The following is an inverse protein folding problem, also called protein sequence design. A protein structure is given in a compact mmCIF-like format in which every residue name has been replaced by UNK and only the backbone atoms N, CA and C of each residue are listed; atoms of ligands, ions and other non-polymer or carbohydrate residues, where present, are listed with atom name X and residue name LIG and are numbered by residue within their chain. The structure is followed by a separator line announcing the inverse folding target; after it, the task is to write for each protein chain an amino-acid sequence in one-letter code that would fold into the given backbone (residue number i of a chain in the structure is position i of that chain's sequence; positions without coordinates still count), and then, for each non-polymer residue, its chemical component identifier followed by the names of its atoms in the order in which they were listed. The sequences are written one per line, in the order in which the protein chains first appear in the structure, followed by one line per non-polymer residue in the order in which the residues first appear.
data_IF_585306471604
#
_entry.id   IF_585306471604
#
_cell.length_a   1.000
_cell.length_b   1.000
_cell.length_c   1.000
_cell.angle_alpha   90.00
_cell.angle_beta   90.00
_cell.angle_gamma   90.00
#
_symmetry.space_group_name_H-M   'P 1'
#
loop_
_entity.id
_entity.type
_entity.pdbx_description
1 polymer ?
#
# COMPACT_ATOMS: atom_id res chain seq x y z
N UNK A 1 8.59 -5.04 1.90
CA UNK A 1 7.11 -4.20 2.03
C UNK A 1 6.63 -4.16 3.28
N UNK A 2 6.15 -3.25 3.65
CA UNK A 2 5.45 -3.18 4.86
C UNK A 2 3.75 -2.44 4.61
N UNK A 3 2.21 -2.78 5.10
CA UNK A 3 1.97 -2.36 5.02
C UNK A 3 0.97 -2.20 6.15
N UNK A 4 0.25 -1.21 6.86
CA UNK A 4 -0.58 -1.56 7.81
C UNK A 4 -1.97 -0.24 7.79
N UNK A 5 -2.53 -0.55 8.48
CA UNK A 5 -4.39 0.07 8.47
C UNK A 5 -4.69 0.07 9.88
N UNK A 6 -6.17 0.58 10.15
CA UNK A 6 -6.85 0.49 11.15
C UNK A 6 -7.93 -0.59 10.40
N UNK A 7 -8.56 -1.53 11.45
CA UNK A 7 -10.03 -2.29 10.86
C UNK A 7 -10.63 -1.86 11.67
N UNK A 8 -11.94 -1.39 10.98
CA UNK A 8 -12.77 -0.65 10.81
C UNK A 8 -14.11 -1.38 10.46
N UNK A 9 -14.81 -2.38 11.35
CA UNK A 9 -16.13 -2.81 11.33
C UNK A 9 -17.23 -2.32 11.96
N UNK A 10 -16.91 -1.08 12.01
CA UNK A 10 -18.43 -0.39 12.21
C UNK A 10 -19.20 0.01 11.31
N UNK A 11 -20.78 -0.36 11.13
CA UNK A 11 -21.62 0.16 10.14
C UNK A 11 -21.46 1.87 9.32
N UNK A 12 -21.37 2.86 10.73
CA UNK A 12 -21.25 4.25 10.68
C UNK A 12 -19.74 4.45 9.60
N UNK A 13 -20.22 5.11 8.71
CA UNK A 13 -18.42 5.69 8.03
C UNK A 13 -17.94 6.41 8.68
N UNK A 14 -17.41 6.55 9.70
CA UNK A 14 -16.53 7.31 10.68
C UNK A 14 -15.01 7.35 10.18
N UNK A 15 -14.71 8.52 9.99
CA UNK A 15 -13.55 8.46 9.56
C UNK A 15 -12.62 8.41 10.63
N UNK A 16 -11.40 7.03 10.49
CA UNK A 16 -10.43 7.17 11.52
C UNK A 16 -9.22 7.49 11.08
N UNK A 17 -8.28 8.28 12.10
CA UNK A 17 -7.17 9.03 11.81
C UNK A 17 -6.02 7.84 12.91
N UNK A 18 -5.29 7.43 11.92
CA UNK A 18 -4.45 6.22 12.45
C UNK A 18 -3.30 7.03 13.64
N UNK A 19 -3.08 6.21 14.95
CA UNK A 19 -2.13 6.29 15.82
C UNK A 19 -1.06 5.33 16.22
N UNK A 20 -0.04 5.42 16.95
CA UNK A 20 1.01 4.34 16.91
C UNK A 20 0.63 4.69 18.65
N UNK A 21 0.73 3.59 19.45
CA UNK A 21 0.29 3.67 21.10
C UNK A 21 0.49 4.95 21.52
N UNK A 22 -0.14 5.07 22.62
CA UNK A 22 -0.62 6.76 23.41
C UNK A 22 -1.33 7.68 22.72
N UNK A 23 -1.79 7.42 21.91
CA UNK A 23 -2.65 8.48 20.35
C UNK A 23 -0.94 9.47 19.96
N UNK A 24 0.18 8.32 19.96
CA UNK A 24 1.45 9.28 19.51
C UNK A 24 1.11 9.33 18.14
N UNK A 25 1.60 10.43 17.32
CA UNK A 25 1.26 10.41 15.46
C UNK A 25 2.41 9.84 14.98
N UNK A 26 1.88 9.36 14.33
CA UNK A 26 2.81 8.48 12.76
C UNK A 26 3.82 9.24 12.85
N UNK A 27 5.07 8.74 12.55
CA UNK A 27 6.16 9.45 11.86
C UNK A 27 6.14 9.35 10.68
N UNK A 28 6.77 10.53 10.26
CA UNK A 28 7.45 10.95 8.70
C UNK A 28 7.22 9.65 7.77
N UNK A 29 8.67 9.06 8.60
CA UNK A 29 9.18 7.73 8.19
C UNK A 29 7.89 6.67 8.02
N UNK A 30 7.01 6.45 9.15
CA UNK A 30 6.08 5.38 8.75
C UNK A 30 5.22 5.78 7.63
N UNK A 31 4.82 7.24 8.27
CA UNK A 31 3.29 7.49 6.68
C UNK A 31 4.22 7.57 4.88
N UNK A 32 5.61 7.56 5.30
CA UNK A 32 6.21 7.35 4.28
C UNK A 32 6.14 5.94 3.83
N UNK A 33 6.72 4.46 4.64
CA UNK A 33 6.82 3.08 4.38
C UNK A 33 5.26 2.93 4.42
N UNK A 34 4.41 3.22 4.98
CA UNK A 34 2.50 2.60 4.73
C UNK A 34 2.37 3.14 2.98
N UNK A 35 2.79 4.17 2.99
CA UNK A 35 2.47 4.63 1.30
C UNK A 35 2.84 4.14 0.33
N UNK A 36 4.45 3.65 -0.04
CA UNK A 36 4.89 2.96 -0.74
C UNK A 36 4.45 1.37 -0.16
N UNK A 37 3.98 1.05 0.47
CA UNK A 37 3.17 -0.22 1.30
C UNK A 37 2.22 -0.27 -0.42
N UNK A 38 1.26 0.80 0.43
CA UNK A 38 0.24 1.19 -0.40
C UNK A 38 -0.04 1.27 -2.16
N UNK A 39 1.02 2.04 -2.43
CA UNK A 39 1.37 1.88 -3.85
C UNK A 39 2.09 0.39 -4.50
N UNK A 40 2.86 -0.16 -3.90
CA UNK A 40 2.74 -1.36 -4.44
C UNK A 40 2.04 -2.05 -4.59
N UNK A 41 0.71 -2.20 -3.66
CA UNK A 41 -0.25 -3.24 -3.56
C UNK A 41 -1.05 -2.64 -4.99
N UNK A 42 -1.17 -1.33 -4.80
CA UNK A 42 -2.01 -0.63 -5.90
C UNK A 42 -1.44 -1.39 -7.53
N UNK A 43 -0.13 -1.10 -7.51
CA UNK A 43 0.45 -1.78 -8.69
C UNK A 43 0.41 -2.91 -9.13
N UNK A 44 0.55 -3.75 -8.09
CA UNK A 44 0.45 -5.63 -7.88
C UNK A 44 -1.46 -5.64 -8.33
N UNK A 45 -1.97 -5.15 -8.11
CA UNK A 45 -3.07 -5.43 -8.36
C UNK A 45 -3.85 -4.62 -9.45
N UNK A 46 -3.25 -3.41 -10.46
CA UNK A 46 -3.73 -3.19 -11.48
C UNK A 46 -3.12 -3.98 -12.43
N UNK A 47 -1.75 -4.76 -12.20
CA UNK A 47 -1.69 -5.33 -13.64
C UNK A 47 -1.51 -6.89 -13.48
N UNK A 48 -2.10 -7.68 -12.59
CA UNK A 48 -3.15 -8.60 -12.35
C UNK A 48 -4.16 -8.88 -12.38
N UNK A 49 -5.27 -7.56 -12.65
CA UNK A 49 -5.88 -7.67 -13.35
C UNK A 49 -6.21 -7.67 -14.94
N UNK A 50 -5.21 -7.05 -15.24
CA UNK A 50 -4.71 -7.45 -17.05
C UNK A 50 -4.09 -8.56 -17.38
N UNK A 51 -3.90 -9.44 -16.22
CA UNK A 51 -3.12 -10.79 -16.71
C UNK A 51 -2.01 -10.21 -16.92
N UNK A 52 -0.93 -9.41 -16.76
CA UNK A 52 0.40 -9.32 -16.52
C UNK A 52 0.72 -9.65 -15.06
N UNK A 53 2.15 -9.95 -15.04
CA UNK A 53 3.10 -10.17 -13.62
C UNK A 53 2.89 -8.94 -12.47
N UNK A 54 2.66 -8.89 -11.78
CA UNK A 54 2.54 -7.83 -10.43
C UNK A 54 3.72 -7.99 -9.64
N UNK A 55 3.77 -7.29 -8.54
CA UNK A 55 5.00 -7.30 -7.86
C UNK A 55 5.38 -9.08 -6.85
N UNK A 56 4.58 -9.81 -6.56
CA UNK A 56 4.33 -10.82 -6.46
C UNK A 56 3.40 -12.01 -7.48
N UNK A 57 4.53 -12.61 -7.81
CA UNK A 57 4.33 -13.41 -8.79
C UNK A 57 3.05 -15.57 -8.65
N UNK A 58 3.31 -15.88 -9.34
CA UNK A 58 2.49 -16.89 -8.50
C UNK A 58 3.05 -18.28 -8.21
N UNK A 59 4.08 -18.24 -8.22
CA UNK A 59 4.91 -19.25 -6.89
C UNK A 59 5.26 -18.18 -5.26
N UNK A 60 4.53 -16.82 -5.68
CA UNK A 60 4.48 -16.19 -4.37
C UNK A 60 6.23 -15.63 -4.18
N UNK A 61 6.97 -15.29 -5.49
CA UNK A 61 8.13 -14.65 -5.38
C UNK A 61 7.92 -13.21 -5.77
N UNK A 62 8.45 -12.38 -4.44
CA UNK A 62 8.34 -10.73 -5.22
C UNK A 62 10.04 -10.62 -5.86
N UNK A 63 9.21 -9.57 -7.03
CA UNK A 63 10.32 -8.75 -7.87
C UNK A 63 10.57 -7.63 -7.06
N UNK A 64 11.42 -8.15 -6.25
CA UNK A 64 12.09 -6.64 -5.32
C UNK A 64 13.09 -5.64 -5.71
N UNK A 65 13.86 -5.94 -6.57
CA UNK A 65 14.74 -5.47 -8.20
C UNK A 65 14.03 -4.31 -8.22
N UNK A 66 12.58 -4.54 -8.47
CA UNK A 66 11.91 -2.93 -9.50
C UNK A 66 10.99 -2.71 -8.32
N UNK A 67 11.29 -2.81 -7.18
CA UNK A 67 10.17 -2.40 -6.21
C UNK A 67 9.96 -0.97 -6.75
N UNK A 68 10.72 -0.15 -6.72
CA UNK A 68 10.69 1.60 -7.11
C UNK A 68 9.69 1.96 -8.10
N UNK A 69 9.47 0.51 -9.33
CA UNK A 69 8.76 0.93 -10.08
C UNK A 69 7.61 0.43 -9.90
N UNK A 70 7.43 -0.42 -8.95
CA UNK A 70 6.07 0.07 -8.30
C UNK A 70 5.61 0.59 -7.79
N UNK A 71 6.09 1.17 -6.99
CA UNK A 71 6.16 2.32 -6.07
C UNK A 71 5.74 3.16 -7.18
N UNK A 72 6.05 3.56 -8.36
CA UNK A 72 6.04 4.78 -9.69
C UNK A 72 4.75 4.49 -9.57
N UNK A 73 4.37 3.41 -10.25
CA UNK A 73 3.36 2.90 -11.05
C UNK A 73 2.09 3.37 -10.26
N UNK A 74 2.14 2.77 -8.88
CA UNK A 74 1.33 3.14 -7.69
C UNK A 74 1.18 4.28 -7.46
N UNK A 75 1.81 4.79 -6.88
CA UNK A 75 1.74 6.37 -6.65
C UNK A 75 0.96 7.32 -7.87
N UNK A 76 1.52 6.80 -9.15
CA UNK A 76 0.69 7.23 -10.40
C UNK A 76 -0.95 6.83 -10.27
N UNK A 77 -1.36 5.68 -9.78
CA UNK A 77 -2.65 5.26 -9.85
C UNK A 77 -3.44 5.49 -8.32
N UNK A 78 -3.17 6.13 -7.22
CA UNK A 78 -3.56 6.55 -6.30
C UNK A 78 -3.60 8.14 -6.53
N UNK A 79 -2.91 8.90 -6.56
CA UNK A 79 -2.78 10.63 -6.64
C UNK A 79 -3.82 10.95 -8.14
N UNK A 80 -4.72 9.71 -8.53
CA UNK A 80 -5.24 10.07 -9.78
C UNK A 80 -6.87 10.37 -9.19
N UNK A 81 -7.06 10.02 -7.62
CA UNK A 81 -8.51 9.64 -7.06
C UNK A 81 -8.08 11.51 -5.84
#
# INVERSE_FOLDING_TARGET
MVTFGSEHNSPMMEPIELFARNRTPLSEKLLQINYEGACVVAAHQHLVAQGLSGYVDKEGDAERAKRDEFVKLGDELISVI
#
